data_IF_610150919194
#
_entry.id   IF_610150919194
#
_cell.length_a   1.000
_cell.length_b   1.000
_cell.length_c   1.000
_cell.angle_alpha   90.00
_cell.angle_beta   90.00
_cell.angle_gamma   90.00
#
_symmetry.space_group_name_H-M   'P 1'
#
loop_
_entity.id
_entity.type
_entity.pdbx_description
1 polymer ?
#
# COMPACT_ATOMS: atom_id res chain seq x y z
N UNK A 1 0.23 5.86 -74.92
CA UNK A 1 -0.28 4.15 -74.08
C UNK A 1 0.27 4.38 -72.46
N UNK A 2 -0.38 4.86 -71.64
CA UNK A 2 -2.39 4.76 -71.25
C UNK A 2 -2.72 3.87 -70.59
N UNK A 3 -2.82 3.94 -69.08
CA UNK A 3 -3.22 3.53 -68.21
C UNK A 3 -2.58 4.58 -66.64
N UNK A 4 -3.89 4.97 -66.40
CA UNK A 4 -4.30 5.16 -64.66
C UNK A 4 -4.52 4.07 -63.79
N UNK A 5 -4.06 4.12 -62.33
CA UNK A 5 -4.53 3.63 -61.44
C UNK A 5 -4.44 3.70 -59.74
N UNK A 6 -4.79 4.52 -59.09
CA UNK A 6 -5.18 5.32 -57.52
C UNK A 6 -5.55 3.81 -57.19
N UNK A 7 -5.67 3.25 -56.01
CA UNK A 7 -4.73 3.30 -54.51
C UNK A 7 -4.39 2.01 -54.01
N UNK A 8 -4.31 1.93 -52.55
CA UNK A 8 -4.95 3.10 -51.38
C UNK A 8 -3.58 2.59 -50.13
N UNK A 9 -4.01 3.33 -49.15
CA UNK A 9 -3.81 2.86 -47.07
C UNK A 9 -2.71 2.47 -46.87
N UNK A 10 -2.51 2.56 -45.50
CA UNK A 10 -1.35 2.51 -44.61
C UNK A 10 -1.30 2.10 -43.44
N UNK A 11 -0.58 1.00 -43.14
CA UNK A 11 -0.26 0.54 -41.40
C UNK A 11 -1.54 0.01 -41.08
N UNK A 12 -0.50 -1.83 -40.64
CA UNK A 12 -1.00 -2.53 -39.47
C UNK A 12 -0.37 -3.12 -38.68
N UNK A 13 -0.50 -3.89 -38.01
CA UNK A 13 0.13 -4.92 -37.15
C UNK A 13 1.78 -5.07 -36.88
N UNK A 14 1.94 -4.91 -35.45
CA UNK A 14 3.25 -5.78 -34.52
C UNK A 14 3.79 -6.43 -35.11
N UNK A 15 5.17 -6.19 -34.14
CA UNK A 15 6.05 -7.45 -33.70
C UNK A 15 7.04 -7.31 -32.29
N UNK A 16 7.03 -8.06 -31.81
CA UNK A 16 7.92 -8.52 -30.20
C UNK A 16 9.37 -8.02 -30.68
N UNK A 17 10.39 -7.68 -29.64
CA UNK A 17 10.93 -8.50 -29.32
C UNK A 17 11.75 -7.93 -27.63
N UNK A 18 11.69 -9.01 -26.62
CA UNK A 18 12.69 -8.67 -25.84
C UNK A 18 13.58 -7.45 -25.17
N UNK A 19 13.84 -7.52 -24.14
CA UNK A 19 15.62 -7.30 -23.48
C UNK A 19 15.18 -7.03 -22.60
N UNK A 20 16.31 -8.03 -21.29
CA UNK A 20 16.09 -8.35 -19.82
C UNK A 20 17.59 -7.74 -19.67
N UNK A 21 18.20 -6.93 -18.50
CA UNK A 21 19.28 -6.83 -17.87
C UNK A 21 19.73 -6.86 -16.32
N UNK A 22 20.35 -7.39 -15.89
CA UNK A 22 20.60 -7.62 -14.48
C UNK A 22 22.04 -7.47 -14.42
N UNK A 23 22.31 -6.19 -12.88
CA UNK A 23 23.27 -6.32 -12.60
C UNK A 23 23.48 -7.13 -11.55
N UNK A 24 24.63 -8.41 -11.96
CA UNK A 24 24.87 -9.16 -10.90
C UNK A 24 26.16 -8.77 -10.33
N UNK A 25 26.49 -8.73 -8.91
CA UNK A 25 27.54 -8.12 -8.20
C UNK A 25 27.95 -9.56 -7.31
N UNK A 26 29.22 -9.70 -7.13
CA UNK A 26 29.63 -11.18 -6.43
C UNK A 26 30.09 -10.43 -5.12
N UNK A 27 29.92 -11.40 -4.47
CA UNK A 27 31.26 -11.91 -3.13
C UNK A 27 31.32 -12.74 -3.16
N UNK A 28 33.15 -13.45 -2.83
CA UNK A 28 33.15 -14.79 -2.75
C UNK A 28 34.07 -14.85 -1.52
N UNK A 29 34.02 -15.95 -0.94
CA UNK A 29 34.35 -16.24 0.70
C UNK A 29 33.85 -17.71 1.49
N UNK A 30 34.26 -19.05 0.91
CA UNK A 30 34.12 -20.19 1.07
C UNK A 30 35.09 -21.23 2.03
N UNK A 31 34.70 -20.75 3.20
CA UNK A 31 35.72 -21.86 4.25
C UNK A 31 34.26 -23.39 4.77
N UNK A 32 35.21 -23.97 5.60
CA UNK A 32 34.80 -25.32 5.38
C UNK A 32 33.92 -26.00 6.42
N UNK A 33 33.55 -27.14 6.22
CA UNK A 33 33.02 -28.50 7.09
C UNK A 33 33.06 -28.71 8.42
N UNK A 34 32.18 -28.29 9.52
CA UNK A 34 32.78 -29.15 10.64
C UNK A 34 31.01 -30.04 10.95
N UNK A 35 30.74 -31.04 11.08
CA UNK A 35 29.45 -31.61 11.50
C UNK A 35 29.40 -31.42 13.18
N UNK A 36 27.98 -31.10 14.08
CA UNK A 36 27.85 -31.02 15.21
C UNK A 36 26.41 -31.56 15.40
N UNK A 37 25.72 -31.94 16.38
CA UNK A 37 24.28 -32.14 16.79
C UNK A 37 24.00 -32.16 18.20
N UNK A 38 22.83 -32.08 18.34
CA UNK A 38 21.61 -32.13 19.73
C UNK A 38 21.70 -31.35 20.15
N UNK A 39 20.33 -30.94 21.21
CA UNK A 39 19.94 -30.14 21.44
C UNK A 39 19.18 -28.89 20.97
N UNK A 40 17.90 -29.15 20.85
CA UNK A 40 16.98 -29.45 21.96
C UNK A 40 16.84 -27.37 22.38
N UNK A 41 16.01 -26.72 22.41
CA UNK A 41 15.35 -26.58 23.35
C UNK A 41 14.22 -25.26 23.59
N UNK A 42 12.71 -25.51 23.84
CA UNK A 42 11.63 -25.25 23.33
C UNK A 42 11.89 -23.60 23.59
N UNK A 43 11.31 -22.70 22.43
CA UNK A 43 10.63 -21.67 23.31
C UNK A 43 9.80 -21.20 22.10
N UNK A 44 8.54 -20.21 22.54
CA UNK A 44 7.11 -20.69 22.46
C UNK A 44 6.85 -19.55 21.22
N UNK A 45 6.08 -19.99 20.98
CA UNK A 45 5.28 -19.06 19.65
C UNK A 45 5.14 -17.11 19.90
N UNK A 46 6.65 -16.28 19.97
CA UNK A 46 6.83 -15.43 19.79
C UNK A 46 5.87 -15.03 19.00
N UNK A 47 4.50 -14.56 19.33
CA UNK A 47 3.50 -13.50 18.57
C UNK A 47 4.15 -12.03 18.64
N UNK A 48 5.45 -11.85 17.68
CA UNK A 48 5.78 -10.17 17.34
C UNK A 48 4.66 -9.77 16.66
N UNK A 49 3.91 -9.26 16.67
CA UNK A 49 3.43 -8.12 16.53
C UNK A 49 3.92 -7.64 15.57
N UNK A 50 4.84 -8.05 14.14
CA UNK A 50 4.87 -7.01 13.40
C UNK A 50 4.04 -5.59 13.38
N UNK A 51 4.20 -4.80 13.82
CA UNK A 51 3.38 -3.29 13.61
C UNK A 51 3.20 -3.24 12.19
N UNK A 52 2.36 -3.85 11.44
CA UNK A 52 2.05 -4.13 10.35
C UNK A 52 1.08 -2.39 9.53
N UNK A 53 2.12 -2.21 9.10
CA UNK A 53 2.12 -1.00 8.71
C UNK A 53 2.00 -0.38 6.98
N UNK A 54 1.01 -0.10 6.61
CA UNK A 54 0.87 0.27 5.13
C UNK A 54 0.15 1.22 4.80
N UNK A 55 0.32 1.57 3.36
CA UNK A 55 -0.03 3.05 2.71
C UNK A 55 -1.00 3.04 2.12
N UNK A 56 -2.59 3.80 2.37
CA UNK A 56 -4.03 3.76 1.76
C UNK A 56 -3.80 5.15 0.86
N UNK A 57 -3.88 5.43 -0.66
CA UNK A 57 -3.89 6.26 -1.38
C UNK A 57 -5.49 6.41 -1.65
N UNK A 58 -5.74 7.74 -1.41
CA UNK A 58 -7.58 7.96 -1.73
C UNK A 58 -7.39 9.15 -2.67
N UNK A 59 -7.83 9.22 -3.55
CA UNK A 59 -8.38 10.61 -4.35
C UNK A 59 -9.86 11.59 -3.66
N UNK A 60 -9.59 12.45 -3.29
CA UNK A 60 -10.20 13.76 -2.63
C UNK A 60 -10.42 14.79 -3.54
N UNK A 61 -9.98 14.81 -5.00
CA UNK A 61 -10.13 15.78 -5.80
C UNK A 61 -11.69 15.59 -6.67
N UNK A 62 -11.98 14.17 -6.24
CA UNK A 62 -13.13 14.37 -6.79
C UNK A 62 -14.22 14.41 -5.93
N UNK A 63 -13.94 15.44 -4.76
CA UNK A 63 -15.40 15.70 -3.92
C UNK A 63 -15.89 14.76 -3.08
N UNK A 64 -15.64 13.30 -3.67
CA UNK A 64 -16.01 12.52 -2.89
C UNK A 64 -15.64 12.18 -1.44
N UNK A 65 -16.45 11.77 -0.33
CA UNK A 65 -16.23 11.29 1.06
C UNK A 65 -15.58 10.28 1.67
N UNK A 66 -14.25 10.25 2.12
CA UNK A 66 -13.80 9.60 2.80
C UNK A 66 -14.81 7.89 3.41
N UNK A 67 -15.74 8.51 3.83
CA UNK A 67 -16.44 7.30 4.17
C UNK A 67 -15.78 6.30 5.69
N UNK A 68 -14.83 6.96 6.25
CA UNK A 68 -14.32 6.91 7.64
C UNK A 68 -15.18 7.81 8.88
N UNK A 69 -14.74 6.91 10.27
CA UNK A 69 -15.56 8.46 10.91
C UNK A 69 -13.76 8.08 12.19
N UNK A 70 -13.44 8.80 12.74
CA UNK A 70 -12.08 8.80 13.17
C UNK A 70 -12.46 9.77 14.59
N UNK A 71 -12.00 8.71 15.59
CA UNK A 71 -12.02 9.37 16.99
C UNK A 71 -9.99 9.85 16.99
N UNK A 72 -10.36 11.05 17.68
CA UNK A 72 -9.27 11.92 17.78
C UNK A 72 -9.15 12.04 19.80
N UNK A 73 -9.24 11.20 20.37
CA UNK A 73 -8.88 11.08 21.78
C UNK A 73 -7.36 11.09 21.88
N UNK A 74 -7.06 10.22 21.21
CA UNK A 74 -5.73 9.97 21.03
C UNK A 74 -5.20 11.04 20.69
N UNK A 75 -4.23 11.72 21.14
CA UNK A 75 -3.44 13.47 21.06
C UNK A 75 -2.37 13.18 20.01
N UNK A 76 -1.94 11.35 19.09
CA UNK A 76 -1.04 11.95 18.46
C UNK A 76 -1.34 10.64 16.97
N UNK A 77 -2.31 10.19 16.99
CA UNK A 77 -2.86 9.11 15.98
C UNK A 77 -4.18 9.29 15.82
N UNK A 78 -5.38 9.04 15.15
CA UNK A 78 -6.70 8.89 14.96
C UNK A 78 -7.26 7.81 14.77
N UNK A 79 -7.68 7.41 15.78
CA UNK A 79 -8.23 5.94 15.93
C UNK A 79 -9.19 5.52 14.95
N UNK A 80 -9.55 4.34 13.38
CA UNK A 80 -10.73 4.47 12.94
C UNK A 80 -11.90 3.46 13.84
N UNK A 81 -13.40 4.57 13.81
CA UNK A 81 -13.96 4.11 14.91
C UNK A 81 -14.90 3.30 14.08
N UNK A 82 -15.35 4.11 12.67
CA UNK A 82 -16.53 3.39 11.91
C UNK A 82 -15.75 3.54 10.08
N UNK A 83 -16.31 2.92 9.36
CA UNK A 83 -16.38 2.90 8.00
C UNK A 83 -17.33 2.83 7.33
N UNK A 84 -17.22 4.13 6.69
CA UNK A 84 -18.79 4.02 5.49
C UNK A 84 -19.35 3.13 4.46
N UNK A 85 -19.81 2.14 3.85
CA UNK A 85 -19.84 1.39 2.50
C UNK A 85 -19.81 2.04 1.66
N UNK A 86 -20.27 3.56 1.70
CA UNK A 86 -20.46 4.79 0.37
C UNK A 86 -18.95 5.83 0.50
N UNK A 87 -18.01 5.26 1.19
CA UNK A 87 -16.68 6.15 0.91
C UNK A 87 -15.62 5.51 0.01
N UNK A 88 -14.49 6.29 -0.28
CA UNK A 88 -13.08 6.20 -0.96
C UNK A 88 -12.51 4.90 -0.18
N UNK A 89 -12.52 4.68 1.19
CA UNK A 89 -12.04 3.74 1.93
C UNK A 89 -12.69 2.53 1.72
N UNK A 90 -14.12 2.33 1.43
CA UNK A 90 -14.75 1.20 1.00
C UNK A 90 -14.24 0.57 -0.61
N UNK A 91 -14.17 1.34 -1.26
CA UNK A 91 -13.49 1.09 -2.70
C UNK A 91 -12.30 0.52 -2.81
N UNK A 92 -11.18 1.13 -1.74
CA UNK A 92 -9.83 1.05 -1.44
C UNK A 92 -9.39 -0.45 -0.95
N UNK A 93 -11.03 -0.83 0.32
CA UNK A 93 -10.91 -2.26 0.28
C UNK A 93 -11.40 -2.98 -0.50
N UNK A 94 -12.24 -2.94 -1.47
CA UNK A 94 -12.74 -4.11 -2.69
C UNK A 94 -11.47 -3.80 -3.61
N UNK A 95 -10.76 -3.03 -3.70
CA UNK A 95 -9.73 -2.72 -4.73
C UNK A 95 -8.25 -3.78 -4.22
N UNK A 96 -8.06 -3.73 -2.62
CA UNK A 96 -7.05 -3.66 -2.01
C UNK A 96 -7.14 -5.01 -1.10
N UNK A 97 -7.79 -6.34 -0.92
CA UNK A 97 -8.11 -7.34 0.02
C UNK A 97 -7.29 -7.27 1.59
N UNK A 98 -6.01 -7.08 0.57
CA UNK A 98 -4.70 -7.50 1.80
C UNK A 98 -4.59 -6.21 2.92
N UNK A 99 -4.86 -5.20 2.04
CA UNK A 99 -4.40 -3.50 2.53
C UNK A 99 -6.22 -3.05 3.11
N UNK A 100 -7.00 -3.79 3.00
CA UNK A 100 -8.35 -3.36 3.62
C UNK A 100 -8.23 -2.59 4.95
N UNK A 101 -8.64 -1.52 5.11
CA UNK A 101 -9.31 -0.62 6.41
C UNK A 101 -9.79 -1.02 7.20
N UNK A 102 -9.65 -1.47 8.59
CA UNK A 102 -11.09 -1.81 9.51
C UNK A 102 -11.21 -0.79 10.58
N UNK A 103 -12.51 -1.29 11.38
CA UNK A 103 -11.94 -0.97 12.63
C UNK A 103 -11.15 -0.70 13.73
N UNK A 104 -10.59 -0.03 14.37
CA UNK A 104 -9.59 -0.54 15.55
C UNK A 104 -7.97 0.05 14.57
N UNK A 105 -7.70 0.13 13.33
CA UNK A 105 -6.17 0.71 13.06
C UNK A 105 -6.58 1.80 13.47
N UNK A 106 -5.24 2.80 13.39
CA UNK A 106 -4.81 4.12 13.03
C UNK A 106 -4.16 4.41 12.03
N UNK A 107 -4.95 5.81 11.98
CA UNK A 107 -3.86 6.99 10.89
C UNK A 107 -2.91 7.66 11.89
N UNK A 108 -1.71 7.34 11.28
CA UNK A 108 -0.26 7.71 12.16
C UNK A 108 0.09 8.40 11.05
N UNK A 109 -0.04 8.65 9.89
CA UNK A 109 0.26 9.41 8.45
C UNK A 109 -0.58 9.99 8.05
N UNK A 110 -0.79 11.11 7.54
CA UNK A 110 -1.19 12.27 5.94
C UNK A 110 -0.42 12.84 5.79
N UNK A 111 -0.54 12.11 4.07
CA UNK A 111 0.55 13.07 3.12
C UNK A 111 2.02 13.12 3.58
N UNK A 112 2.45 12.79 4.67
CA UNK A 112 3.97 12.96 5.12
C UNK A 112 3.57 13.46 6.44
N UNK A 113 2.58 14.42 7.18
CA UNK A 113 2.03 14.85 8.21
C UNK A 113 1.99 13.77 9.42
N UNK A 114 2.51 13.94 10.84
CA UNK A 114 2.35 12.79 12.08
C UNK A 114 2.46 13.44 13.03
N UNK A 115 1.93 12.77 14.12
CA UNK A 115 1.97 13.17 15.76
C UNK A 115 1.25 14.45 15.64
N UNK A 116 0.31 15.01 14.99
CA UNK A 116 -0.61 16.85 14.87
C UNK A 116 -1.71 16.31 14.28
N UNK A 117 -2.59 15.77 15.60
CA UNK A 117 -3.77 15.21 14.91
C UNK A 117 -4.87 16.63 14.32
N UNK A 118 -4.01 17.59 14.82
CA UNK A 118 -4.81 18.99 13.90
C UNK A 118 -4.54 18.90 12.56
N UNK A 119 -3.21 18.50 12.09
CA UNK A 119 -2.58 18.64 10.98
C UNK A 119 -3.00 17.46 10.15
N UNK A 120 -3.27 16.26 10.71
CA UNK A 120 -3.90 15.46 9.61
C UNK A 120 -5.32 15.01 9.92
N UNK A 121 -5.96 15.90 10.30
CA UNK A 121 -7.60 15.86 10.17
C UNK A 121 -8.04 17.40 9.01
N UNK A 122 -6.78 18.49 8.93
CA UNK A 122 -6.88 19.48 8.29
C UNK A 122 -6.34 18.88 6.66
N UNK A 123 -5.39 18.15 6.52
CA UNK A 123 -5.31 17.18 5.87
C UNK A 123 -6.23 16.69 4.65
N UNK A 124 -7.00 15.99 5.49
CA UNK A 124 -7.70 15.42 5.20
C UNK A 124 -9.20 15.69 4.91
N UNK A 125 -9.12 17.06 5.23
CA UNK A 125 -10.35 17.95 4.73
C UNK A 125 -10.41 18.42 3.05
N UNK A 126 -8.80 18.54 2.84
CA UNK A 126 -8.28 19.01 1.11
C UNK A 126 -9.09 18.17 0.25
N UNK A 127 -9.58 18.86 -0.62
CA UNK A 127 -9.87 18.03 -1.95
C UNK A 127 -8.41 17.10 -2.62
N UNK A 128 -8.12 16.75 -2.47
CA UNK A 128 -6.83 16.52 -3.13
C UNK A 128 -6.35 15.47 -2.75
N UNK A 129 -4.85 14.29 -3.58
CA UNK A 129 -4.77 13.12 -3.59
C UNK A 129 -4.18 12.80 -1.86
N UNK A 130 -4.39 12.34 -1.02
CA UNK A 130 -4.38 11.95 0.01
C UNK A 130 -3.44 10.05 0.27
N UNK A 131 -2.56 10.65 0.82
CA UNK A 131 -1.63 9.18 1.44
C UNK A 131 -1.57 9.21 2.62
N UNK A 132 -2.35 7.92 3.11
CA UNK A 132 -2.42 7.60 4.63
C UNK A 132 -1.88 6.66 4.79
N UNK A 133 -1.14 6.88 5.77
CA UNK A 133 -0.35 5.94 6.29
C UNK A 133 -1.12 5.61 7.93
N UNK A 134 -1.79 3.66 7.58
CA UNK A 134 -2.05 3.45 8.38
C UNK A 134 -1.59 1.98 9.00
N UNK A 135 -1.44 2.10 10.67
CA UNK A 135 -0.90 1.43 11.30
C UNK A 135 -2.25 0.20 11.89
N UNK A 136 -1.61 -0.69 11.51
CA UNK A 136 -2.82 -1.98 12.34
C UNK A 136 -3.05 -1.77 13.68
N UNK A 137 -4.61 -2.02 13.93
CA UNK A 137 -4.31 -2.12 15.62
C UNK A 137 -4.43 -3.62 16.08
N UNK A 138 -3.68 -3.61 16.91
CA UNK A 138 -3.68 -4.97 17.49
C UNK A 138 -4.91 -5.75 18.28
N UNK A 139 -5.67 -5.85 17.46
CA UNK A 139 -6.85 -6.26 17.71
C UNK A 139 -7.63 -7.45 18.51
N UNK A 140 -7.49 -7.07 20.09
CA UNK A 140 -7.67 -8.62 20.93
C UNK A 140 -8.70 -9.11 20.34
N UNK A 141 -9.69 -10.41 20.50
CA UNK A 141 -10.73 -10.66 20.47
C UNK A 141 -11.09 -11.79 21.92
#
# INVERSE_FOLDING_TARGET
MGTVHTCCSSKDTDRFESAENQPKEKLPGGFDDTHLAEGEFNNACESRHVADFFYVYLDRSTGLRLGVDVDHSDTISLLIDGIDLSGLISEWNVAHPDQKVQQGDRIVEVNGRRRDVAQLVAECKKEQALKVGIQRGAYQH
#
